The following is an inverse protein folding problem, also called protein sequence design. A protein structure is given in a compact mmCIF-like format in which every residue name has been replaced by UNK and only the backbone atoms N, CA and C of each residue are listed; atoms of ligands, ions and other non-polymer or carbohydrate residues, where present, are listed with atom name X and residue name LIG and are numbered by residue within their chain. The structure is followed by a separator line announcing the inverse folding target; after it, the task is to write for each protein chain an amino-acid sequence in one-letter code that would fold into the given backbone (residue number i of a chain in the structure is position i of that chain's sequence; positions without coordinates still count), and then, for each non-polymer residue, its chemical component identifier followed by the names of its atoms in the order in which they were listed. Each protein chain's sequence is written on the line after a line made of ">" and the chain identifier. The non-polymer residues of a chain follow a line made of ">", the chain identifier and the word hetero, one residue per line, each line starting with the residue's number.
data_IF_902852844829
#
_entry.id   IF_902852844829
#
_cell.length_a   1.000
_cell.length_b   1.000
_cell.length_c   1.000
_cell.angle_alpha   90.00
_cell.angle_beta   90.00
_cell.angle_gamma   90.00
#
_symmetry.space_group_name_H-M   'P 1'
#
loop_
_entity.id
_entity.type
_entity.pdbx_description
1 polymer ?
#
# COMPACT_ATOMS: atom_id res chain seq x y z
N UNK A 1 -1.88 18.99 -13.55
CA UNK A 1 -1.65 17.22 -13.50
C UNK A 1 -3.02 16.80 -14.38
N UNK A 2 -2.56 15.88 -15.35
CA UNK A 2 -3.46 15.48 -16.36
C UNK A 2 -3.94 14.17 -15.92
N UNK A 3 -4.88 13.42 -15.37
CA UNK A 3 -5.58 12.19 -15.89
C UNK A 3 -5.41 11.09 -17.13
N UNK A 4 -4.52 10.01 -16.58
CA UNK A 4 -4.80 9.62 -18.43
C UNK A 4 -6.35 9.34 -18.69
N UNK A 5 -6.82 8.82 -20.02
CA UNK A 5 -7.56 8.21 -20.40
C UNK A 5 -8.22 6.68 -19.08
N UNK A 6 -7.09 5.77 -19.17
CA UNK A 6 -7.18 4.77 -18.67
C UNK A 6 -7.24 4.88 -16.98
N UNK A 7 -6.58 6.37 -16.29
CA UNK A 7 -7.23 6.95 -14.87
C UNK A 7 -8.32 6.88 -14.71
N UNK A 8 -9.11 7.54 -15.38
CA UNK A 8 -10.72 8.65 -15.68
C UNK A 8 -11.36 7.32 -15.60
N UNK A 9 -11.26 6.24 -16.69
CA UNK A 9 -12.70 5.72 -17.36
C UNK A 9 -12.07 4.14 -16.80
N UNK A 10 -10.88 3.86 -16.52
CA UNK A 10 -10.54 2.36 -17.04
C UNK A 10 -11.52 1.59 -15.61
N UNK A 11 -11.89 0.45 -15.71
CA UNK A 11 -12.95 -0.37 -14.81
C UNK A 11 -11.68 -0.91 -13.60
N UNK A 12 -10.19 -1.36 -14.42
CA UNK A 12 -8.96 -2.08 -13.80
C UNK A 12 -7.99 -1.40 -13.27
N UNK A 13 -7.06 -1.47 -11.89
CA UNK A 13 -6.18 -0.82 -11.67
C UNK A 13 -5.01 -0.87 -13.10
N UNK A 14 -5.02 0.07 -13.49
CA UNK A 14 -3.66 0.39 -14.08
C UNK A 14 -2.36 0.03 -13.78
N UNK A 15 -1.18 -1.30 -15.04
CA UNK A 15 -0.27 -1.49 -14.51
C UNK A 15 0.85 -0.47 -13.06
N UNK A 16 0.80 0.55 -13.75
CA UNK A 16 2.00 1.57 -13.04
C UNK A 16 1.18 1.97 -11.73
N UNK A 17 0.68 1.22 -11.39
CA UNK A 17 -0.13 1.33 -9.49
C UNK A 17 -0.52 0.04 -9.05
N UNK A 18 0.26 -1.12 -9.79
CA UNK A 18 0.38 -2.52 -9.06
C UNK A 18 0.63 -2.44 -7.70
N UNK A 19 2.34 -2.14 -8.26
CA UNK A 19 3.08 -1.93 -6.71
C UNK A 19 2.58 -1.38 -5.37
N UNK A 20 2.47 -0.20 -5.82
CA UNK A 20 1.45 0.97 -4.79
C UNK A 20 0.11 0.12 -4.20
N UNK A 21 -0.86 -0.53 -5.05
CA UNK A 21 -2.23 -1.42 -4.32
C UNK A 21 -1.11 -2.29 -3.82
N UNK A 22 -0.94 -3.18 -4.08
CA UNK A 22 -0.32 -4.66 -3.03
C UNK A 22 0.22 -3.74 -1.54
N UNK A 23 1.13 -2.66 -1.76
CA UNK A 23 1.23 -2.18 -0.54
C UNK A 23 0.21 -1.54 0.17
N UNK A 24 -0.49 -0.90 -0.06
CA UNK A 24 -1.94 -0.26 0.52
C UNK A 24 -2.87 -1.44 1.13
N UNK A 25 -2.50 -2.62 0.14
CA UNK A 25 -3.92 -3.59 0.35
C UNK A 25 -3.04 -4.33 1.93
N UNK A 26 -1.76 -4.29 1.51
CA UNK A 26 -0.71 -5.40 3.22
C UNK A 26 -0.85 -4.40 4.36
N UNK A 27 -0.47 -3.06 4.02
CA UNK A 27 -0.66 -2.15 5.08
C UNK A 27 -2.52 -2.34 5.90
N UNK A 28 -3.32 -2.72 5.28
CA UNK A 28 -4.80 -2.48 5.70
C UNK A 28 -4.97 -3.84 6.20
N UNK A 29 -4.32 -4.90 5.47
CA UNK A 29 -4.35 -6.51 6.10
C UNK A 29 -3.80 -6.35 7.45
N UNK A 30 -2.41 -5.99 7.28
CA UNK A 30 -1.86 -5.81 8.69
C UNK A 30 -2.33 -5.22 10.02
N UNK A 31 -2.92 -4.22 9.54
CA UNK A 31 -3.87 -3.19 10.62
C UNK A 31 -5.30 -4.20 11.22
N UNK A 32 -5.65 -4.56 9.72
CA UNK A 32 -6.97 -5.29 10.13
C UNK A 32 -6.62 -6.80 11.08
N UNK A 33 -5.33 -7.45 11.15
CA UNK A 33 -5.16 -8.64 11.78
C UNK A 33 -4.40 -7.83 13.14
N UNK A 34 -3.96 -7.62 13.19
CA UNK A 34 -2.94 -6.21 14.38
C UNK A 34 -4.81 -5.69 15.43
N UNK A 35 -5.53 -5.31 14.39
CA UNK A 35 -6.92 -4.91 15.40
C UNK A 35 -7.66 -5.67 16.24
N UNK A 36 -7.33 -7.17 15.57
CA UNK A 36 -8.26 -8.56 16.65
C UNK A 36 -7.10 -9.11 17.57
N UNK A 37 -4.92 -8.96 17.36
CA UNK A 37 -4.47 -9.43 18.44
C UNK A 37 -3.84 -7.93 19.42
N UNK A 38 -5.00 -8.47 20.13
CA UNK A 38 -4.18 -7.17 21.66
C UNK A 38 -3.66 -8.24 22.71
N UNK A 39 -3.00 -7.77 23.54
CA UNK A 39 -2.38 -8.27 24.96
C UNK A 39 -3.02 -8.66 25.45
N UNK A 40 -4.34 -8.68 25.49
CA UNK A 40 -5.26 -9.49 26.12
C UNK A 40 -6.24 -10.92 25.32
N UNK A 41 -5.85 -10.73 24.23
CA UNK A 41 -6.64 -11.79 23.16
C UNK A 41 -5.12 -11.93 22.73
N UNK A 42 -4.13 -13.06 22.88
CA UNK A 42 -2.76 -13.58 21.76
C UNK A 42 -3.38 -14.51 21.08
N UNK A 43 -4.59 -15.15 20.99
CA UNK A 43 -5.44 -16.15 20.16
C UNK A 43 -5.37 -16.35 19.06
N UNK A 44 -5.21 -17.45 18.46
CA UNK A 44 -5.10 -17.40 16.57
C UNK A 44 -6.76 -17.25 16.48
N UNK A 45 -7.09 -16.41 15.12
CA UNK A 45 -8.20 -16.59 15.01
C UNK A 45 -8.83 -17.52 14.22
N UNK A 46 -9.82 -18.33 14.13
CA UNK A 46 -11.37 -18.73 13.75
C UNK A 46 -11.36 -18.55 11.68
N UNK A 47 -11.37 -19.68 11.44
CA UNK A 47 -11.28 -19.62 9.78
C UNK A 47 -12.25 -18.18 9.53
N UNK A 48 -13.69 -18.58 9.85
CA UNK A 48 -14.30 -17.23 9.90
C UNK A 48 -14.59 -15.99 10.18
N UNK A 49 -13.38 -15.81 11.22
CA UNK A 49 -13.52 -14.88 11.60
C UNK A 49 -12.21 -14.19 10.84
N UNK A 50 -11.57 -14.75 10.18
CA UNK A 50 -10.45 -14.39 9.27
C UNK A 50 -11.24 -13.95 7.93
N UNK A 51 -11.95 -14.81 7.77
CA UNK A 51 -12.59 -14.34 6.56
C UNK A 51 -13.45 -12.96 6.54
N UNK A 52 -14.21 -12.96 7.71
CA UNK A 52 -15.08 -11.43 8.35
C UNK A 52 -13.90 -10.34 7.98
N UNK A 53 -12.88 -10.42 8.53
CA UNK A 53 -11.73 -9.51 8.67
C UNK A 53 -11.52 -9.10 7.23
N UNK A 54 -11.19 -10.23 6.24
CA UNK A 54 -10.65 -10.18 5.29
C UNK A 54 -11.70 -9.30 4.11
N UNK A 55 -12.91 -9.92 4.47
CA UNK A 55 -14.12 -9.32 4.05
C UNK A 55 -13.88 -7.65 4.29
N UNK A 56 -14.24 -7.31 5.54
CA UNK A 56 -14.21 -5.99 6.08
C UNK A 56 -13.27 -4.98 5.48
N UNK A 57 -11.80 -5.10 4.96
CA UNK A 57 -10.99 -4.47 4.49
C UNK A 57 -11.01 -4.24 3.12
N UNK A 58 -11.25 -5.75 2.75
CA UNK A 58 -11.41 -5.21 1.07
C UNK A 58 -12.73 -5.16 0.54
N UNK A 59 -13.38 -5.06 1.70
CA UNK A 59 -15.02 -3.50 1.40
C UNK A 59 -14.63 -2.52 1.53
N UNK A 60 -14.16 -2.00 2.69
CA UNK A 60 -14.32 -0.58 3.52
C UNK A 60 -13.36 0.01 3.68
N UNK A 61 -12.05 -0.41 3.43
CA UNK A 61 -10.50 0.33 4.31
C UNK A 61 -10.07 0.99 2.90
N UNK A 62 -10.14 1.26 2.06
CA UNK A 62 -9.76 1.76 1.14
C UNK A 62 -9.86 3.64 0.83
N UNK A 63 -10.37 4.05 1.92
CA UNK A 63 -11.10 5.24 1.44
C UNK A 63 -10.06 6.10 2.11
N UNK A 64 -9.68 7.34 0.92
CA UNK A 64 -8.87 8.21 1.17
C UNK A 64 -7.86 7.74 0.20
N UNK A 65 -7.97 6.61 -0.96
CA UNK A 65 -6.77 6.57 -1.70
C UNK A 65 -6.96 7.64 -3.08
N UNK A 66 -6.53 7.73 -4.02
CA UNK A 66 -6.81 8.36 -5.10
C UNK A 66 -5.11 8.86 -5.89
N UNK A 67 -5.05 9.38 -6.95
CA UNK A 67 -4.03 9.66 -7.72
C UNK A 67 -3.52 11.30 -7.21
N UNK A 68 -1.93 11.55 -6.92
CA UNK A 68 -1.73 12.62 -7.09
C UNK A 68 -0.64 12.59 -8.00
N UNK A 69 -0.08 13.84 -8.13
CA UNK A 69 0.87 14.30 -9.00
C UNK A 69 2.53 14.21 -8.73
N UNK A 70 3.34 13.73 -8.92
CA UNK A 70 4.83 13.93 -8.54
C UNK A 70 5.87 13.92 -9.74
N UNK A 71 6.66 14.52 -9.75
CA UNK A 71 7.74 14.26 -10.57
C UNK A 71 7.21 14.08 -11.63
N UNK A 72 6.66 14.99 -12.36
CA UNK A 72 5.96 14.66 -13.63
C UNK A 72 4.80 13.69 -13.93
N UNK A 73 4.44 12.88 -13.12
CA UNK A 73 3.79 11.48 -13.23
C UNK A 73 2.73 11.84 -12.29
N UNK A 74 1.45 10.66 -13.08
CA UNK A 74 0.94 10.31 -11.80
C UNK A 74 1.08 9.03 -10.91
N UNK A 75 0.83 9.22 -9.20
CA UNK A 75 1.09 8.23 -8.95
C UNK A 75 0.07 8.15 -7.70
N UNK A 76 -0.08 7.30 -7.41
CA UNK A 76 -1.05 6.85 -6.24
C UNK A 76 -0.36 6.87 -4.60
N UNK A 77 -1.70 7.53 -4.12
CA UNK A 77 -1.54 8.00 -3.24
C UNK A 77 -2.70 8.32 -1.83
N UNK A 78 -2.24 7.76 -0.57
CA UNK A 78 -3.36 7.37 0.38
C UNK A 78 -2.76 6.41 1.35
N UNK A 79 -3.28 6.62 2.65
CA UNK A 79 -2.45 5.56 4.06
C UNK A 79 -1.67 4.39 3.46
N UNK A 80 -0.70 3.97 4.32
CA UNK A 80 0.54 3.13 4.45
C UNK A 80 1.97 3.50 2.96
N UNK A 81 1.14 4.45 1.94
CA UNK A 81 2.06 4.85 1.07
C UNK A 81 3.07 6.01 1.68
N UNK A 82 4.46 5.75 1.38
CA UNK A 82 5.05 6.22 1.86
C UNK A 82 5.58 8.03 1.05
N UNK A 83 4.60 8.36 0.23
CA UNK A 83 4.25 9.67 -0.29
C UNK A 83 3.42 10.01 -0.25
N UNK A 84 2.61 9.82 1.22
CA UNK A 84 1.42 10.77 2.05
C UNK A 84 1.84 12.00 2.61
N UNK A 85 3.21 12.11 2.55
CA UNK A 85 3.97 14.00 3.06
C UNK A 85 3.92 14.75 1.70
N UNK A 86 2.81 15.49 1.87
CA UNK A 86 3.28 17.05 0.98
C UNK A 86 4.28 17.51 0.63
N UNK A 87 5.42 17.65 0.11
CA UNK A 87 6.27 18.64 -1.01
C UNK A 87 6.05 19.60 0.24
N UNK A 88 6.98 20.50 1.23
CA UNK A 88 6.92 21.52 2.12
C UNK A 88 6.55 22.48 1.10
N UNK A 89 4.55 22.64 1.29
CA UNK A 89 4.27 23.93 1.10
C UNK A 89 3.10 23.20 -0.20
N UNK A 90 3.00 22.12 -0.74
CA UNK A 90 2.46 21.79 -1.63
C UNK A 90 0.68 21.19 -1.36
N UNK A 91 -0.02 21.73 -1.91
CA UNK A 91 -1.48 21.10 -1.98
C UNK A 91 -1.33 19.56 -2.51
N UNK A 92 -1.67 18.85 -2.16
CA UNK A 92 -1.64 17.24 -3.06
C UNK A 92 -2.95 17.39 -3.16
N UNK A 93 -3.81 17.79 -4.33
CA UNK A 93 -5.01 17.72 -4.99
C UNK A 93 -5.21 16.05 -4.87
N UNK A 94 -5.68 15.23 -4.67
CA UNK A 94 -6.00 13.86 -4.86
C UNK A 94 -7.09 13.90 -5.93
N UNK A 95 -6.87 13.27 -6.50
CA UNK A 95 -8.51 12.75 -8.04
C UNK A 95 -8.55 11.62 -7.84
N UNK A 96 -10.27 11.49 -8.15
CA UNK A 96 -10.97 10.39 -8.62
C UNK A 96 -10.92 9.29 -7.74
N UNK A 97 -11.09 9.72 -5.92
CA UNK A 97 -11.39 8.75 -5.12
C UNK A 97 -11.82 8.14 -4.80
N UNK A 98 -13.55 7.55 -5.19
CA UNK A 98 -14.45 6.60 -4.81
C UNK A 98 -13.81 5.04 -6.24
N UNK A 99 -13.53 5.67 -7.29
CA UNK A 99 -13.28 4.47 -8.06
C UNK A 99 -11.84 4.34 -7.93
N UNK A 100 -10.80 4.67 -7.26
CA UNK A 100 -9.80 3.95 -6.82
C UNK A 100 -9.75 3.24 -5.39
N UNK A 101 -11.15 3.62 -4.58
CA UNK A 101 -11.41 2.42 -3.75
C UNK A 101 -11.73 1.47 -3.71
N UNK A 102 -12.99 1.14 -4.93
CA UNK A 102 -13.21 0.45 -6.00
C UNK A 102 -12.09 -0.94 -5.75
N UNK A 103 -11.58 -0.59 -6.65
CA UNK A 103 -9.99 -0.47 -7.53
C UNK A 103 -9.49 -1.89 -6.84
N UNK A 104 -9.34 -0.85 -5.53
CA UNK A 104 -7.89 -1.31 -4.17
C UNK A 104 -8.70 -2.40 -3.79
N UNK A 105 -10.22 -2.46 -3.28
CA UNK A 105 -10.97 -3.62 -3.20
C UNK A 105 -11.07 -4.37 -4.01
N UNK A 106 -10.90 -4.37 -5.14
CA UNK A 106 -10.62 -5.77 -6.27
C UNK A 106 -9.27 -6.09 -6.52
N UNK A 107 -8.16 -5.60 -5.99
CA UNK A 107 -7.24 -6.05 -5.69
C UNK A 107 -6.98 -6.58 -4.58
N UNK A 108 -7.22 -6.11 -3.62
CA UNK A 108 -7.70 -7.16 -2.67
C UNK A 108 -8.25 -8.37 -2.05
N UNK A 109 -9.44 -8.28 -3.08
CA UNK A 109 -10.06 -9.59 -3.39
C UNK A 109 -9.04 -10.46 -3.92
N UNK A 110 -8.54 -10.15 -4.84
CA UNK A 110 -7.81 -10.86 -6.00
C UNK A 110 -6.70 -11.23 -4.92
N UNK A 111 -5.99 -10.86 -4.58
CA UNK A 111 -5.01 -10.94 -3.49
C UNK A 111 -5.15 -12.15 -2.79
N UNK A 112 -5.80 -11.76 -2.25
CA UNK A 112 -6.33 -13.13 -0.80
C UNK A 112 -7.06 -13.91 -1.50
N UNK A 113 -8.27 -14.00 -2.57
CA UNK A 113 -8.79 -14.94 -2.35
C UNK A 113 -8.74 -15.93 -3.57
N UNK A 114 -7.79 -15.23 -5.17
CA UNK A 114 -7.09 -16.00 -5.71
C UNK A 114 -5.78 -16.40 -5.81
N UNK A 115 -4.88 -15.24 -5.27
CA UNK A 115 -3.24 -15.42 -5.42
C UNK A 115 -2.62 -16.14 -4.25
N UNK A 116 -3.45 -16.29 -2.79
CA UNK A 116 -2.81 -16.53 -1.66
C UNK A 116 -4.09 -17.03 -0.93
N UNK A 117 -4.84 -16.98 -0.74
CA UNK A 117 -6.28 -17.91 0.31
C UNK A 117 -5.90 -17.04 1.66
N UNK A 118 -7.34 -16.69 2.08
CA UNK A 118 -7.20 -15.81 3.51
C UNK A 118 -6.72 -16.35 4.64
N UNK A 119 -7.04 -18.11 4.58
CA UNK A 119 -6.14 -18.60 5.72
C UNK A 119 -4.79 -18.63 5.77
N UNK A 120 -4.18 -18.66 4.62
CA UNK A 120 -2.62 -18.82 4.54
C UNK A 120 -2.70 -17.35 4.16
N UNK A 121 -2.68 -16.25 3.94
CA UNK A 121 -3.01 -15.20 4.06
C UNK A 121 -2.23 -14.75 5.93
N UNK A 122 -3.35 -15.35 6.83
CA UNK A 122 -3.40 -15.01 8.11
C UNK A 122 -2.43 -16.07 8.69
N UNK A 123 -1.71 -16.94 8.43
CA UNK A 123 -0.63 -18.14 8.88
C UNK A 123 0.17 -17.05 8.53
N UNK A 124 0.71 -17.03 7.14
CA UNK A 124 1.60 -15.60 6.79
C UNK A 124 1.77 -14.47 8.00
N UNK A 125 0.94 -13.52 8.16
CA UNK A 125 0.60 -12.37 9.36
C UNK A 125 1.20 -13.22 10.66
N UNK A 126 0.25 -14.57 11.11
CA UNK A 126 0.66 -15.09 12.51
C UNK A 126 1.81 -15.53 12.77
N UNK A 127 2.44 -16.53 11.71
CA UNK A 127 3.76 -17.31 12.03
C UNK A 127 5.01 -15.74 12.10
N UNK A 128 5.18 -14.79 11.38
CA UNK A 128 5.46 -13.98 11.02
C UNK A 128 5.94 -13.31 12.65
N UNK A 129 7.49 -12.96 12.57
CA UNK A 129 7.96 -12.41 14.30
C UNK A 129 8.63 -10.86 13.67
N UNK A 130 8.56 -9.40 13.83
CA UNK A 130 7.10 -9.37 14.88
C UNK A 130 5.88 -9.72 13.91
N UNK A 131 4.45 -10.13 14.39
CA UNK A 131 3.23 -9.95 13.46
C UNK A 131 2.97 -9.16 12.50
N UNK A 132 3.42 -9.50 10.95
CA UNK A 132 3.23 -8.43 10.14
C UNK A 132 3.62 -9.21 8.91
N UNK A 133 2.70 -8.96 7.75
CA UNK A 133 2.71 -9.47 6.17
C UNK A 133 4.19 -8.58 5.61
N UNK A 134 4.58 -8.92 5.16
CA UNK A 134 6.12 -8.47 4.33
C UNK A 134 5.82 -7.97 3.08
N UNK A 135 6.20 -6.71 2.95
CA UNK A 135 5.88 -6.33 1.59
C UNK A 135 6.67 -6.41 0.56
N UNK A 136 7.53 -7.81 0.66
CA UNK A 136 8.56 -8.52 0.10
C UNK A 136 7.69 -9.46 -0.67
N UNK A 137 6.38 -10.02 -0.23
CA UNK A 137 5.45 -10.81 -1.26
C UNK A 137 5.08 -10.01 -2.43
N UNK A 138 4.96 -8.45 -2.70
CA UNK A 138 4.51 -7.87 -4.00
C UNK A 138 5.54 -7.75 -4.30
N UNK A 139 6.42 -8.55 -4.25
CA UNK A 139 7.80 -9.38 -4.87
C UNK A 139 7.97 -10.54 -5.63
N UNK A 140 7.94 -11.19 -4.57
CA UNK A 140 8.64 -12.62 -4.57
C UNK A 140 7.11 -13.65 -5.60
N UNK A 141 5.90 -13.12 -4.83
CA UNK A 141 4.95 -13.80 -4.92
C UNK A 141 3.76 -13.31 -5.79
N UNK A 142 3.12 -12.46 -5.89
CA UNK A 142 2.78 -11.36 -6.69
C UNK A 142 3.23 -10.63 -7.62
N UNK A 143 4.24 -10.53 -7.50
CA UNK A 143 5.03 -10.12 -8.80
C UNK A 143 4.20 -8.43 -9.10
N UNK A 144 3.89 -7.78 -7.94
CA UNK A 144 3.07 -7.19 -8.36
C UNK A 144 3.85 -5.42 -8.47
N UNK A 145 5.62 -5.58 -7.54
CA UNK A 145 6.39 -4.92 -7.88
C UNK A 145 7.51 -5.55 -8.73
N UNK A 146 8.33 -4.04 -9.47
CA UNK A 146 9.41 -4.94 -10.26
C UNK A 146 10.38 -4.18 -9.86
N UNK A 147 11.77 -5.45 -9.48
CA UNK A 147 12.92 -4.88 -9.42
C UNK A 147 13.45 -5.04 -10.57
N UNK A 148 14.24 -3.86 -10.70
CA UNK A 148 15.13 -3.19 -11.45
C UNK A 148 15.32 -1.09 -11.66
N UNK A 149 15.92 -1.00 -13.20
CA UNK A 149 15.86 0.23 -13.56
C UNK A 149 14.55 0.99 -13.81
N UNK A 150 13.78 0.35 -14.04
CA UNK A 150 12.15 0.22 -14.35
C UNK A 150 11.62 0.83 -13.02
N UNK A 151 11.77 0.12 -11.93
CA UNK A 151 11.33 0.62 -10.42
C UNK A 151 11.23 1.62 -10.28
N UNK A 152 9.96 2.65 -9.81
CA UNK A 152 10.16 4.26 -9.60
C UNK A 152 10.94 4.25 -8.62
N UNK A 153 11.65 5.25 -8.78
CA UNK A 153 13.75 5.01 -8.15
C UNK A 153 12.88 5.61 -6.66
N UNK A 154 13.48 4.63 -5.62
CA UNK A 154 13.66 5.63 -4.33
C UNK A 154 13.95 6.04 -4.29
N UNK A 155 13.62 7.51 -3.76
CA UNK A 155 14.43 8.52 -3.40
C UNK A 155 15.70 8.89 -3.00
N UNK A 156 16.42 9.66 -3.50
CA UNK A 156 18.38 9.65 -3.29
C UNK A 156 17.92 10.69 -1.76
N UNK A 157 18.78 9.61 -0.64
CA UNK A 157 18.86 10.46 0.29
C UNK A 157 20.15 11.07 0.30
N UNK A 158 20.02 12.28 -0.43
CA UNK A 158 21.04 13.46 -0.46
C UNK A 158 20.10 14.52 0.04
N UNK A 159 20.16 14.96 1.29
CA UNK A 159 19.94 16.49 2.10
C UNK A 159 20.71 16.22 3.76
N UNK A 160 21.90 15.38 4.10
CA UNK A 160 22.14 15.77 5.75
C UNK A 160 23.40 15.74 5.32
N UNK A 161 24.51 16.22 3.94
CA UNK A 161 25.40 16.79 4.26
C UNK A 161 25.70 18.32 4.05
N UNK A 162 25.71 19.18 4.81
CA UNK A 162 25.82 20.19 4.73
C UNK A 162 25.85 21.51 5.62
N UNK A 163 26.34 21.55 7.11
CA UNK A 163 27.08 22.64 7.76
C UNK A 163 28.12 21.81 8.63
N UNK A 164 29.50 21.86 8.24
CA UNK A 164 30.61 21.79 8.68
C UNK A 164 31.69 22.00 8.00
N UNK A 165 31.88 23.56 8.43
CA UNK A 165 33.34 24.27 8.35
C UNK A 165 32.93 26.11 8.34
N UNK A 166 33.57 26.63 9.23
CA UNK A 166 34.57 26.91 9.71
C UNK A 166 34.94 27.89 10.74
N UNK A 167 36.11 27.43 11.72
CA UNK A 167 36.79 27.90 12.82
C UNK A 167 37.76 29.13 12.12
N UNK A 168 38.14 29.77 12.94
CA UNK A 168 39.08 31.13 13.03
C UNK A 168 38.96 32.41 12.28
N UNK A 169 39.34 33.55 13.02
CA UNK A 169 39.83 34.46 13.07
C UNK A 169 39.48 35.05 14.15
#
# INVERSE_FOLDING_TARGET
>A
PMLTEEDQYGSTLPPQYRCDACRAVFHHLNAGFASKHSVSNPRRLKAFEVVDVVDDICGHHFKGYGLSFRDGKNVLSGPGLKRDEPAAGGASIQMGGETWEKRLGEVCRRIVYDDVGEEEMYDMYFKSEPRQLSDAMCFSELRMCKVGPDAPSAVPKQLAKGKKAKKAT
#
